data_IF_256818440412
#
_entry.id   IF_256818440412
#
_cell.length_a   1.000
_cell.length_b   1.000
_cell.length_c   1.000
_cell.angle_alpha   90.00
_cell.angle_beta   90.00
_cell.angle_gamma   90.00
#
_symmetry.space_group_name_H-M   'P 1'
#
loop_
_entity.id
_entity.type
_entity.pdbx_description
1 polymer ?
#
# COMPACT_ATOMS: atom_id res chain seq x y z
N UNK A 1 15.15 -2.77 28.84
CA UNK A 1 14.34 -1.58 28.56
C UNK A 1 13.35 -1.90 27.23
N UNK A 2 12.27 -1.53 27.58
CA UNK A 2 11.19 -1.61 26.96
C UNK A 2 11.74 -0.35 25.83
N UNK A 3 11.82 -0.73 24.61
CA UNK A 3 11.92 0.49 23.44
C UNK A 3 10.28 0.79 22.85
N UNK A 4 9.35 1.56 23.67
CA UNK A 4 8.05 2.39 23.19
C UNK A 4 8.50 2.01 21.64
N UNK A 5 7.78 1.36 20.35
CA UNK A 5 8.36 1.67 18.65
C UNK A 5 7.11 2.69 18.54
N UNK A 6 7.81 3.66 18.13
CA UNK A 6 6.17 4.83 17.60
C UNK A 6 6.12 4.29 15.93
N UNK A 7 4.86 3.83 16.04
CA UNK A 7 3.85 3.63 14.47
C UNK A 7 4.15 4.97 13.95
N UNK A 8 4.41 4.79 12.92
CA UNK A 8 4.52 6.10 11.44
C UNK A 8 5.59 6.87 11.42
N UNK A 9 6.72 6.81 12.02
CA UNK A 9 7.89 7.37 11.74
C UNK A 9 8.16 7.53 9.97
N UNK A 10 8.88 8.76 9.43
CA UNK A 10 8.59 8.41 8.38
C UNK A 10 9.05 7.40 7.50
N UNK A 11 10.23 6.87 7.87
CA UNK A 11 10.87 5.74 7.32
C UNK A 11 10.71 4.77 7.33
N UNK A 12 9.15 4.28 7.86
CA UNK A 12 8.67 2.74 8.54
C UNK A 12 7.31 2.41 7.79
N UNK A 13 6.71 2.18 6.69
CA UNK A 13 5.79 1.60 6.41
C UNK A 13 5.33 0.27 7.34
N UNK A 14 6.31 -0.23 7.48
CA UNK A 14 6.80 -1.74 7.99
C UNK A 14 6.30 -1.40 9.35
N UNK A 15 6.77 -0.66 10.17
CA UNK A 15 7.01 -0.32 11.71
C UNK A 15 5.02 -0.25 12.43
N UNK A 16 4.18 -0.23 11.17
CA UNK A 16 3.00 0.50 11.35
C UNK A 16 2.13 -0.82 10.73
N UNK A 17 0.91 -0.61 11.13
CA UNK A 17 -0.35 -1.31 10.73
C UNK A 17 -0.72 -1.05 9.14
N UNK A 18 -0.35 -1.26 7.87
CA UNK A 18 -0.37 -0.43 6.53
C UNK A 18 -2.02 -1.40 5.74
N UNK A 19 -2.13 -0.97 5.06
CA UNK A 19 -3.00 -1.13 3.80
C UNK A 19 -2.46 -0.85 2.62
N UNK A 20 -2.43 -1.45 1.58
CA UNK A 20 -1.68 -1.49 0.17
C UNK A 20 -2.61 -2.04 -0.44
N UNK A 21 -2.42 -1.16 -2.00
CA UNK A 21 -3.18 -1.61 -3.28
C UNK A 21 -1.67 -1.72 -4.24
N UNK A 22 -2.26 -2.86 -5.06
CA UNK A 22 -1.22 -2.97 -5.51
C UNK A 22 -1.82 -3.30 -7.47
N UNK A 23 -1.32 -3.01 -7.75
CA UNK A 23 -2.17 -2.82 -9.51
C UNK A 23 -0.80 -2.89 -10.78
N UNK A 24 -1.17 -3.43 -12.06
CA UNK A 24 -1.23 -3.05 -13.14
C UNK A 24 -1.86 -2.21 -14.32
N UNK A 25 -2.17 -1.22 -13.88
CA UNK A 25 -2.98 -0.25 -14.73
C UNK A 25 -3.04 0.13 -16.42
N UNK A 26 -1.33 -0.61 -16.86
CA UNK A 26 -1.31 -0.29 -18.38
C UNK A 26 -1.29 -1.63 -18.85
N UNK A 27 -1.15 -2.70 -18.17
CA UNK A 27 -1.08 -4.08 -18.50
C UNK A 27 0.24 -4.54 -19.33
N UNK A 28 1.01 -3.93 -19.49
CA UNK A 28 2.66 -4.14 -19.67
C UNK A 28 3.51 -4.90 -18.38
N UNK A 29 3.30 -5.33 -17.34
CA UNK A 29 3.84 -5.95 -16.77
C UNK A 29 4.35 -4.65 -15.81
N UNK A 30 4.41 -3.57 -15.39
CA UNK A 30 4.79 -3.03 -14.59
C UNK A 30 4.07 -2.73 -13.59
N UNK A 31 3.89 -3.36 -12.47
CA UNK A 31 3.15 -2.90 -11.19
C UNK A 31 3.44 -1.99 -10.09
N UNK A 32 2.02 -1.27 -9.69
CA UNK A 32 2.49 -0.18 -8.75
C UNK A 32 2.34 -0.92 -7.71
N UNK A 33 2.78 -0.16 -6.18
CA UNK A 33 1.98 -0.58 -5.23
C UNK A 33 2.10 0.81 -4.30
N UNK A 34 0.54 1.00 -3.93
CA UNK A 34 0.45 2.02 -3.02
C UNK A 34 -0.16 1.90 -1.91
N UNK A 35 0.63 2.18 -0.78
CA UNK A 35 0.74 1.34 0.59
C UNK A 35 0.90 3.04 1.69
N UNK A 36 -0.23 2.60 2.49
CA UNK A 36 -0.98 3.25 3.19
C UNK A 36 -0.75 2.65 4.90
N UNK A 37 -0.04 3.61 5.74
CA UNK A 37 -0.18 3.02 7.06
C UNK A 37 -1.55 3.67 8.11
N UNK A 38 -1.78 3.36 9.08
CA UNK A 38 -2.73 3.50 9.96
C UNK A 38 -2.50 5.39 10.40
N UNK A 39 -1.85 5.91 9.79
CA UNK A 39 -2.10 7.85 9.96
C UNK A 39 -1.75 8.19 9.35
N UNK A 40 -1.81 7.79 7.81
CA UNK A 40 -2.04 8.42 6.12
C UNK A 40 -0.31 8.50 5.96
N UNK A 41 0.45 8.17 6.46
CA UNK A 41 1.87 7.92 5.50
C UNK A 41 1.12 7.04 4.20
N UNK A 42 2.18 7.36 3.14
CA UNK A 42 2.20 7.19 1.87
C UNK A 42 3.43 6.92 1.16
N UNK A 43 3.53 5.44 0.48
CA UNK A 43 4.11 5.04 -0.22
C UNK A 43 3.60 4.61 -1.89
N UNK A 44 4.85 5.27 -2.50
CA UNK A 44 4.53 4.18 -4.27
C UNK A 44 5.62 4.51 -4.59
N UNK A 45 5.53 2.93 -5.28
CA UNK A 45 6.41 2.52 -5.95
C UNK A 45 5.94 1.60 -6.95
N UNK A 46 6.75 1.90 -8.07
CA UNK A 46 6.78 0.91 -9.75
C UNK A 46 7.76 0.17 -10.36
N UNK A 47 7.57 -0.77 -10.87
CA UNK A 47 8.21 -1.45 -11.45
C UNK A 47 8.12 -2.60 -11.52
N UNK A 48 9.51 -3.90 -12.42
CA UNK A 48 8.05 -5.10 -13.17
C UNK A 48 8.41 -6.43 -11.56
N UNK A 49 9.15 -5.91 -10.85
CA UNK A 49 9.93 -6.91 -10.06
C UNK A 49 9.75 -6.26 -8.55
N UNK A 50 10.04 -6.80 -7.34
CA UNK A 50 10.37 -6.20 -6.11
C UNK A 50 11.50 -5.24 -5.69
N UNK A 51 12.63 -6.14 -6.61
CA UNK A 51 13.81 -5.42 -6.42
C UNK A 51 14.65 -4.19 -7.41
N UNK A 52 13.44 -4.50 -8.07
CA UNK A 52 13.87 -3.77 -9.41
C UNK A 52 12.78 -2.41 -9.92
N UNK A 53 12.58 -2.00 -8.63
CA UNK A 53 11.55 -0.49 -8.50
C UNK A 53 11.76 0.74 -8.16
N UNK A 54 11.27 1.64 -8.84
CA UNK A 54 11.67 3.26 -8.40
C UNK A 54 10.48 3.50 -7.69
N UNK A 55 10.64 4.26 -6.28
CA UNK A 55 9.38 5.52 -5.66
C UNK A 55 9.08 6.38 -6.11
N UNK A 56 8.11 6.71 -6.08
CA UNK A 56 7.46 7.87 -6.72
C UNK A 56 8.13 8.92 -5.65
N UNK A 57 8.33 10.06 -6.62
CA UNK A 57 8.80 11.75 -5.72
C UNK A 57 7.51 12.24 -4.66
N UNK A 58 7.95 12.47 -3.98
CA UNK A 58 7.46 13.53 -3.25
C UNK A 58 5.93 14.29 -3.94
N UNK A 59 6.42 14.80 -4.85
CA UNK A 59 5.38 15.72 -5.82
C UNK A 59 3.85 15.28 -6.12
N UNK A 60 4.47 13.56 -6.37
CA UNK A 60 3.66 12.71 -6.70
C UNK A 60 2.84 11.93 -5.50
N UNK A 61 3.29 11.82 -4.53
CA UNK A 61 2.54 11.29 -3.45
C UNK A 61 1.78 12.20 -2.77
N UNK A 62 2.67 13.36 -2.93
CA UNK A 62 1.24 14.68 -2.43
C UNK A 62 -0.27 14.74 -3.21
N UNK A 63 0.13 13.81 -3.86
CA UNK A 63 -1.88 14.03 -5.12
C UNK A 63 -2.67 13.53 -4.25
N UNK A 64 -2.27 12.39 -3.73
CA UNK A 64 -3.00 11.21 -3.19
C UNK A 64 -3.42 12.13 -1.94
N UNK A 65 -5.26 12.43 -2.18
CA UNK A 65 -5.70 12.77 -1.09
C UNK A 65 -5.92 12.14 -0.15
N UNK A 66 -5.76 11.96 1.38
CA UNK A 66 -6.05 10.89 2.64
C UNK A 66 -6.42 11.39 3.90
N UNK A 67 -7.18 10.61 4.15
CA UNK A 67 -7.56 10.75 5.82
C UNK A 67 -7.48 9.67 6.55
N UNK A 68 -7.22 10.03 7.89
CA UNK A 68 -7.06 8.58 8.90
C UNK A 68 -7.75 9.02 10.13
N UNK A 69 -9.09 7.76 10.56
CA UNK A 69 -9.67 8.09 11.76
C UNK A 69 -8.49 8.75 13.14
N UNK A 70 -6.96 7.93 12.75
CA UNK A 70 -6.16 8.11 14.18
C UNK A 70 -5.34 9.67 13.60
N UNK A 71 -6.17 10.00 13.05
CA UNK A 71 -4.58 11.59 12.72
C UNK A 71 -3.40 11.11 12.20
N UNK A 72 -2.93 12.11 11.90
CA UNK A 72 -1.58 12.39 11.32
C UNK A 72 -0.06 12.54 12.23
N UNK A 73 -0.62 11.98 13.54
CA UNK A 73 0.99 12.24 14.34
C UNK A 73 1.47 10.75 14.55
N UNK A 74 2.69 10.22 14.62
CA UNK A 74 3.28 8.83 15.12
C UNK A 74 2.79 8.74 16.86
N UNK A 75 2.40 7.50 17.28
CA UNK A 75 2.00 7.25 18.20
C UNK A 75 2.83 6.08 18.78
N UNK A 76 3.08 6.02 20.35
CA UNK A 76 3.45 4.13 20.56
C UNK A 76 2.45 3.60 20.62
N UNK A 77 2.66 2.37 19.87
CA UNK A 77 2.52 1.09 19.24
C UNK A 77 1.24 0.68 20.15
N UNK A 78 0.00 0.61 19.71
CA UNK A 78 -1.20 -0.34 21.03
C UNK A 78 -1.36 -1.45 20.63
N UNK A 79 -1.19 -1.92 21.68
CA UNK A 79 -1.56 -3.48 21.66
C UNK A 79 -3.24 -3.89 22.25
N UNK A 80 -3.56 -4.80 21.68
CA UNK A 80 -4.96 -5.32 22.15
C UNK A 80 -5.89 -4.93 20.73
N UNK A 81 -7.08 -5.10 20.76
CA UNK A 81 -8.29 -5.04 19.61
C UNK A 81 -7.96 -3.55 19.21
N UNK A 82 -7.95 -2.97 17.94
CA UNK A 82 -7.86 -1.24 17.60
C UNK A 82 -8.25 -1.53 16.15
N UNK A 83 -9.53 -0.83 16.42
CA UNK A 83 -10.36 -0.29 15.02
C UNK A 83 -9.80 0.86 14.35
N UNK A 84 -9.58 1.37 13.16
CA UNK A 84 -8.84 2.20 12.39
C UNK A 84 -9.88 2.66 10.74
N UNK A 85 -9.81 3.50 10.53
CA UNK A 85 -9.77 3.48 9.01
C UNK A 85 -9.11 4.85 8.67
N UNK A 86 -8.91 4.62 7.09
CA UNK A 86 -8.22 5.59 5.89
C UNK A 86 -9.17 5.31 4.95
N UNK A 87 -8.99 6.69 4.23
CA UNK A 87 -9.48 6.82 3.16
C UNK A 87 -8.44 7.44 2.27
N UNK A 88 -8.76 6.96 0.94
CA UNK A 88 -7.74 7.73 0.02
C UNK A 88 -8.57 8.27 -1.37
N UNK A 89 -8.07 9.06 -2.23
CA UNK A 89 -8.37 9.84 -3.31
C UNK A 89 -7.02 9.45 -4.16
N UNK A 90 -7.07 8.51 -5.30
CA UNK A 90 -5.73 8.52 -5.56
C UNK A 90 -5.84 9.11 -6.81
N UNK A 91 -5.41 9.79 -7.68
CA UNK A 91 -5.81 10.33 -9.03
C UNK A 91 -4.53 9.72 -9.83
N UNK A 92 -4.98 9.79 -11.39
CA UNK A 92 -4.23 8.47 -12.46
C UNK A 92 -2.94 9.15 -12.81
N UNK A 93 -2.67 10.39 -12.07
CA UNK A 93 -1.24 10.63 -11.79
C UNK A 93 -0.34 10.46 -11.35
N UNK A 94 -1.12 9.46 -10.01
CA UNK A 94 0.50 8.78 -9.56
C UNK A 94 0.51 7.94 -10.35
N UNK A 95 0.11 6.92 -11.00
CA UNK A 95 0.86 6.02 -11.79
C UNK A 95 1.91 6.51 -12.63
N UNK A 96 2.59 7.24 -11.94
CA UNK A 96 4.12 8.41 -12.54
C UNK A 96 5.02 7.61 -14.07
N UNK A 97 5.06 6.43 -13.85
CA UNK A 97 4.97 5.42 -15.20
C UNK A 97 4.84 5.68 -16.68
N UNK A 98 3.50 5.83 -16.40
CA UNK A 98 2.15 5.98 -17.56
C UNK A 98 1.73 7.48 -17.44
N UNK A 99 1.08 7.40 -18.40
CA UNK A 99 -0.19 8.31 -18.81
C UNK A 99 -1.41 7.82 -18.84
N UNK A 100 -2.12 8.02 -17.97
CA UNK A 100 -3.65 7.33 -17.49
C UNK A 100 -4.25 8.21 -17.93
N UNK A 101 -5.37 8.31 -18.58
CA UNK A 101 -6.22 9.49 -18.82
C UNK A 101 -7.81 9.23 -17.91
N UNK A 102 -7.79 7.81 -18.26
CA UNK A 102 -9.41 7.16 -17.36
C UNK A 102 -9.18 5.69 -17.37
N UNK A 103 -9.45 5.00 -16.36
CA UNK A 103 -9.87 3.52 -15.99
C UNK A 103 -10.78 2.96 -15.84
N UNK A 104 -12.13 4.04 -16.43
CA UNK A 104 -13.61 3.49 -16.59
C UNK A 104 -13.88 2.87 -17.52
N UNK A 105 -14.63 1.72 -17.12
CA UNK A 105 -14.92 0.27 -17.87
C UNK A 105 -13.40 -0.41 -18.55
N UNK A 106 -12.64 -0.27 -18.06
CA UNK A 106 -11.21 -0.96 -17.95
C UNK A 106 -11.09 -2.16 -16.55
N UNK A 107 -11.02 -3.49 -16.96
CA UNK A 107 -10.17 -4.25 -16.22
C UNK A 107 -8.56 -4.80 -16.18
N UNK A 108 -8.24 -4.38 -14.41
CA UNK A 108 -6.64 -4.28 -14.31
C UNK A 108 -6.55 -5.68 -13.49
N UNK A 109 -5.08 -6.09 -13.27
CA UNK A 109 -4.98 -6.91 -12.52
C UNK A 109 -4.46 -6.29 -11.16
N UNK A 110 -4.83 -6.68 -10.01
CA UNK A 110 -4.70 -5.98 -9.04
C UNK A 110 -4.59 -6.47 -8.09
N UNK A 111 -4.16 -6.58 -6.67
CA UNK A 111 -4.37 -7.46 -4.98
C UNK A 111 -4.72 -5.95 -4.23
N UNK A 112 -5.36 -6.33 -2.94
CA UNK A 112 -5.28 -5.30 -2.02
C UNK A 112 -5.00 -6.24 -0.78
N UNK A 113 -3.75 -5.75 0.26
CA UNK A 113 -3.47 -6.23 1.34
C UNK A 113 -3.40 -5.36 2.52
N UNK A 114 -3.13 -6.15 3.64
CA UNK A 114 -3.27 -5.68 4.91
C UNK A 114 -2.03 -6.51 5.62
N UNK A 115 -1.11 -5.03 5.93
CA UNK A 115 -0.23 -5.86 6.97
C UNK A 115 0.27 -5.38 8.13
N UNK A 116 1.26 -5.70 9.23
CA UNK A 116 1.83 -5.34 9.64
C UNK A 116 2.54 -6.06 10.43
N UNK A 117 3.86 -6.09 9.77
CA UNK A 117 4.97 -6.81 9.41
C UNK A 117 6.16 -6.57 11.04
N UNK A 118 6.26 -5.73 11.21
CA UNK A 118 7.48 -5.47 12.80
C UNK A 118 6.03 -5.00 13.49
N UNK A 119 5.36 -4.94 13.40
CA UNK A 119 4.50 -4.61 14.76
C UNK A 119 4.63 -6.07 15.71
N UNK A 120 4.19 -5.96 17.14
CA UNK A 120 4.05 -7.25 18.15
C UNK A 120 3.93 -8.34 18.15
N UNK A 121 2.64 -8.62 17.18
CA UNK A 121 1.94 -9.47 16.61
C UNK A 121 1.97 -8.98 14.85
N UNK A 122 2.61 -9.67 14.20
CA UNK A 122 3.10 -9.56 12.60
C UNK A 122 1.44 -10.37 12.62
N UNK A 123 0.93 -9.76 11.07
CA UNK A 123 -0.02 -10.18 10.16
C UNK A 123 -0.01 -10.01 8.84
N UNK A 124 -0.89 -10.80 8.05
CA UNK A 124 -0.95 -10.68 6.73
C UNK A 124 -1.89 -10.89 6.02
N UNK A 125 -2.83 -10.28 5.38
CA UNK A 125 -3.94 -10.58 4.88
C UNK A 125 -3.73 -10.13 2.84
N UNK A 126 -4.78 -10.92 2.13
CA UNK A 126 -4.82 -10.58 0.93
C UNK A 126 -5.95 -10.50 0.45
N UNK A 127 -6.74 -9.86 -0.64
CA UNK A 127 -7.63 -9.76 -0.86
C UNK A 127 -7.90 -11.09 -1.81
N UNK A 128 -7.20 -10.95 -2.96
CA UNK A 128 -7.05 -12.41 -3.67
C UNK A 128 -5.76 -13.30 -3.26
N UNK A 129 -5.80 -14.50 -2.83
CA UNK A 129 -4.90 -15.15 -1.94
C UNK A 129 -3.39 -15.15 -2.97
N UNK A 130 -2.39 -15.79 -1.82
CA UNK A 130 -1.01 -15.77 -2.61
C UNK A 130 -0.83 -17.12 -1.93
N UNK A 131 -0.54 -18.19 -2.92
CA UNK A 131 0.15 -19.83 -2.19
C UNK A 131 1.24 -19.80 -2.54
N UNK A 132 2.07 -19.26 -1.28
CA UNK A 132 3.46 -19.60 -1.07
C UNK A 132 3.86 -19.67 0.40
N UNK A 133 4.98 -20.53 1.01
CA UNK A 133 5.19 -20.42 2.21
C UNK A 133 5.56 -18.98 2.56
N UNK A 134 6.02 -18.40 1.90
CA UNK A 134 6.85 -16.78 2.89
C UNK A 134 6.04 -16.14 2.80
N UNK A 135 4.84 -14.88 3.38
CA UNK A 135 4.51 -13.56 2.89
C UNK A 135 5.17 -13.01 1.75
N UNK A 136 4.87 -12.76 0.94
CA UNK A 136 5.51 -11.57 0.03
C UNK A 136 4.10 -10.96 -1.00
N UNK A 137 3.78 -10.02 -0.73
CA UNK A 137 2.81 -9.29 -1.63
C UNK A 137 3.66 -8.89 -3.03
N UNK A 138 4.80 -9.01 -3.44
CA UNK A 138 5.21 -8.49 -4.91
C UNK A 138 5.26 -9.70 -5.14
N UNK A 139 3.73 -10.12 -5.46
CA UNK A 139 3.82 -11.18 -6.57
C UNK A 139 2.26 -11.11 -7.42
N UNK A 140 3.00 -10.13 -8.30
CA UNK A 140 1.68 -9.69 -9.50
C UNK A 140 1.09 -11.17 -10.62
N UNK A 141 1.38 -12.35 -10.53
CA UNK A 141 1.17 -13.42 -10.52
C UNK A 141 -0.13 -13.96 -10.17
N UNK A 142 -0.12 -13.63 -8.89
CA UNK A 142 -1.69 -13.87 -8.12
C UNK A 142 -2.16 -12.83 -7.90
N UNK A 143 -2.17 -11.87 -8.58
CA UNK A 143 -3.20 -10.55 -8.63
C UNK A 143 -4.91 -11.03 -9.31
N UNK A 144 -5.60 -10.18 -8.54
CA UNK A 144 -6.98 -10.91 -9.34
C UNK A 144 -7.05 -9.85 -9.72
N UNK A 145 -8.78 -9.72 -10.63
CA UNK A 145 -9.16 -8.57 -12.15
C UNK A 145 -9.83 -7.80 -10.89
N UNK A 146 -9.86 -6.84 -11.28
CA UNK A 146 -10.53 -5.40 -10.66
C UNK A 146 -10.83 -4.69 -11.82
N UNK A 147 -12.33 -4.63 -11.95
CA UNK A 147 -12.94 -3.55 -13.21
C UNK A 147 -13.48 -2.27 -12.36
N UNK A 148 -13.15 -1.42 -13.16
CA UNK A 148 -13.60 0.17 -12.77
C UNK A 148 -15.26 0.51 -13.69
N UNK A 149 -15.87 1.01 -13.02
CA UNK A 149 -17.44 1.30 -13.42
C UNK A 149 -17.37 2.44 -14.21
#
# INVERSE_FOLDING_TARGET
EITTRLVGSEMCIRDSSCVEFFSIPAGDGIYYNIECNCIGTILVGAGPVRNNREHAPKEVTALVQRWSSLGNQPFAERIGETDWEVALIIPYSVFFKHQIDSLDGKEIKANFYKCGDELQTPHFLSWNPIQIEQPDFHRPDFFGTLEFE
#
